data_IF_000963352368
#
_entry.id   IF_000963352368
#
_cell.length_a   1.000
_cell.length_b   1.000
_cell.length_c   1.000
_cell.angle_alpha   90.00
_cell.angle_beta   90.00
_cell.angle_gamma   90.00
#
_symmetry.space_group_name_H-M   'P 1'
#
loop_
_entity.id
_entity.type
_entity.pdbx_description
1 polymer ?
#
# COMPACT_ATOMS: atom_id res chain seq x y z
N UNK A 1 42.63 32.28 67.12
CA UNK A 1 42.37 30.87 66.54
C UNK A 1 40.97 31.04 65.74
N UNK A 2 41.29 30.43 64.72
CA UNK A 2 40.05 30.25 63.96
C UNK A 2 40.59 29.06 62.66
N UNK A 3 39.51 28.50 62.78
CA UNK A 3 39.87 26.76 61.92
C UNK A 3 39.45 26.93 60.42
N UNK A 4 39.91 26.37 59.63
CA UNK A 4 40.20 26.40 57.96
C UNK A 4 39.22 24.96 57.88
N UNK A 5 37.88 24.70 57.57
CA UNK A 5 37.11 23.36 57.31
C UNK A 5 37.67 23.42 55.56
N UNK A 6 38.42 22.20 55.42
CA UNK A 6 38.66 21.81 54.03
C UNK A 6 37.28 21.12 53.47
N UNK A 7 36.48 21.10 52.69
CA UNK A 7 35.58 20.54 52.15
C UNK A 7 36.27 19.49 50.66
N UNK A 8 36.23 18.43 51.04
CA UNK A 8 36.72 17.52 50.28
C UNK A 8 35.84 17.04 49.05
N UNK A 9 35.60 17.54 48.07
CA UNK A 9 34.49 17.10 47.02
C UNK A 9 34.90 15.56 46.25
N UNK A 10 34.10 14.48 46.78
CA UNK A 10 33.93 13.35 46.17
C UNK A 10 34.15 13.92 44.09
N UNK A 11 34.87 13.47 43.60
CA UNK A 11 34.70 13.71 41.94
C UNK A 11 34.52 12.04 41.53
N UNK A 12 33.48 11.45 41.73
CA UNK A 12 32.63 10.23 41.09
C UNK A 12 32.96 10.61 39.47
N UNK A 13 34.38 9.93 39.06
CA UNK A 13 34.35 9.46 37.53
C UNK A 13 33.01 8.92 37.15
N UNK A 14 32.24 9.44 36.96
CA UNK A 14 31.25 8.95 35.54
C UNK A 14 31.61 8.35 34.21
N UNK A 15 32.20 7.03 34.42
CA UNK A 15 32.47 6.11 33.34
C UNK A 15 31.65 6.40 32.29
N UNK A 16 32.20 6.96 31.10
CA UNK A 16 30.89 7.10 29.97
C UNK A 16 30.00 5.76 29.93
N UNK A 17 28.66 5.89 29.69
CA UNK A 17 27.71 4.98 29.27
C UNK A 17 28.64 4.29 27.98
N UNK A 18 28.59 2.54 28.63
CA UNK A 18 29.03 2.25 27.06
C UNK A 18 28.32 1.73 26.70
N UNK A 19 28.77 1.96 25.16
CA UNK A 19 27.75 2.08 23.79
C UNK A 19 26.88 0.52 23.77
N UNK A 20 25.28 0.37 23.50
CA UNK A 20 25.35 -0.66 24.00
C UNK A 20 26.12 -1.64 22.93
N UNK A 21 25.75 -2.96 23.30
CA UNK A 21 26.37 -4.12 22.37
C UNK A 21 25.87 -4.22 20.83
N UNK A 22 26.83 -4.81 20.69
CA UNK A 22 26.17 -4.74 18.80
C UNK A 22 25.47 -5.94 18.61
N UNK A 23 24.55 -5.57 17.86
CA UNK A 23 23.96 -6.61 17.29
C UNK A 23 24.25 -7.74 16.81
N UNK A 24 23.91 -9.25 17.76
CA UNK A 24 24.66 -10.59 17.27
C UNK A 24 24.03 -10.90 15.62
N UNK A 25 23.16 -10.88 15.52
CA UNK A 25 22.26 -11.09 14.14
C UNK A 25 22.95 -10.21 12.45
N UNK A 26 23.72 -10.64 11.96
CA UNK A 26 24.11 -9.73 10.78
C UNK A 26 22.74 -9.43 10.14
N UNK A 27 23.26 -7.88 9.67
CA UNK A 27 22.15 -7.22 9.12
C UNK A 27 21.58 -7.62 7.82
N UNK A 28 20.47 -7.64 7.09
CA UNK A 28 19.99 -8.93 6.45
C UNK A 28 20.26 -8.05 4.84
N UNK A 29 20.48 -8.70 4.13
CA UNK A 29 20.79 -8.72 2.51
C UNK A 29 20.02 -7.77 1.68
N UNK A 30 20.42 -7.27 1.24
CA UNK A 30 19.98 -7.31 -0.26
C UNK A 30 18.77 -8.35 -0.88
N UNK A 31 17.73 -7.91 -1.43
CA UNK A 31 16.88 -9.20 -2.25
C UNK A 31 17.51 -9.92 -3.24
N UNK A 32 17.86 -11.12 -2.74
CA UNK A 32 18.57 -12.38 -3.82
C UNK A 32 17.05 -12.97 -4.76
N UNK A 33 17.39 -13.53 -5.93
CA UNK A 33 16.71 -14.39 -6.64
C UNK A 33 17.62 -14.64 -7.80
N UNK A 34 17.04 -15.64 -8.87
CA UNK A 34 17.42 -15.84 -10.10
C UNK A 34 16.99 -14.76 -11.06
N UNK A 35 18.09 -14.24 -11.46
CA UNK A 35 17.94 -13.21 -12.62
C UNK A 35 17.46 -13.43 -14.08
N UNK A 36 16.70 -12.75 -14.47
CA UNK A 36 16.05 -13.08 -16.18
C UNK A 36 15.69 -11.83 -16.58
N UNK A 37 16.08 -11.87 -18.15
CA UNK A 37 15.95 -10.82 -19.03
C UNK A 37 14.37 -10.36 -19.20
N UNK A 38 13.41 -11.19 -19.02
CA UNK A 38 11.77 -10.93 -19.00
C UNK A 38 11.34 -11.60 -17.97
N UNK A 39 9.99 -10.53 -17.53
CA UNK A 39 8.82 -11.17 -16.75
C UNK A 39 7.86 -10.12 -17.50
N UNK A 40 6.72 -11.05 -17.37
CA UNK A 40 5.46 -11.23 -18.54
C UNK A 40 4.77 -9.88 -18.17
N UNK A 41 4.82 -8.92 -17.59
CA UNK A 41 4.29 -7.53 -17.40
C UNK A 41 5.17 -6.42 -17.72
N UNK A 42 4.27 -5.16 -17.50
CA UNK A 42 4.69 -3.95 -17.13
C UNK A 42 5.03 -3.42 -16.19
N UNK A 43 5.18 -2.35 -15.66
CA UNK A 43 4.71 -1.64 -14.22
C UNK A 43 4.00 -0.06 -14.87
N UNK A 44 2.69 0.07 -13.97
CA UNK A 44 2.01 1.91 -14.12
C UNK A 44 2.92 2.09 -12.93
N UNK A 45 3.87 3.36 -12.96
CA UNK A 45 4.09 3.35 -12.05
C UNK A 45 3.49 4.46 -11.71
N UNK A 46 3.55 5.39 -9.91
CA UNK A 46 3.09 6.41 -9.68
C UNK A 46 4.83 7.27 -9.47
N UNK A 47 5.39 7.41 -10.51
CA UNK A 47 6.28 8.69 -11.15
C UNK A 47 5.96 10.13 -10.86
N UNK A 48 6.56 11.04 -11.14
CA UNK A 48 6.04 11.89 -11.33
C UNK A 48 6.27 12.55 -12.82
N UNK A 49 6.15 13.01 -13.92
CA UNK A 49 4.82 12.58 -14.41
C UNK A 49 4.68 11.04 -13.91
N UNK A 50 3.55 10.28 -13.92
CA UNK A 50 3.05 8.83 -13.85
C UNK A 50 3.63 7.99 -15.27
N UNK A 51 4.10 6.96 -15.26
CA UNK A 51 5.17 6.43 -16.12
C UNK A 51 4.96 4.68 -16.41
N UNK A 52 5.21 4.33 -17.57
CA UNK A 52 4.96 2.70 -17.69
C UNK A 52 6.25 2.53 -17.83
N UNK A 53 7.08 1.60 -16.65
CA UNK A 53 8.10 0.45 -17.09
C UNK A 53 8.32 -0.66 -17.61
N UNK A 54 8.64 -0.65 -18.76
CA UNK A 54 9.24 -2.03 -19.02
C UNK A 54 10.47 -2.92 -18.10
N UNK A 55 10.02 -3.95 -17.20
CA UNK A 55 10.93 -4.28 -16.59
C UNK A 55 12.09 -4.92 -17.53
N UNK A 56 11.71 -5.58 -18.48
CA UNK A 56 12.85 -6.27 -19.31
C UNK A 56 13.82 -5.35 -19.84
N UNK A 57 13.57 -3.88 -20.41
CA UNK A 57 14.38 -3.57 -20.76
C UNK A 57 14.69 -1.94 -19.99
N UNK A 58 14.58 -1.77 -19.05
CA UNK A 58 14.51 -0.98 -17.85
C UNK A 58 13.58 0.55 -18.55
N UNK A 59 13.08 0.68 -19.73
CA UNK A 59 12.72 2.01 -19.82
C UNK A 59 11.68 2.40 -19.32
N UNK A 60 11.61 3.29 -18.97
CA UNK A 60 10.33 4.18 -18.88
C UNK A 60 9.82 4.81 -19.19
N UNK A 61 8.36 5.12 -19.61
CA UNK A 61 7.56 5.66 -20.09
C UNK A 61 6.26 6.44 -20.58
N UNK A 62 6.26 8.07 -20.03
CA UNK A 62 4.87 8.77 -19.29
C UNK A 62 3.95 8.23 -20.17
N UNK A 63 3.00 8.31 -19.24
CA UNK A 63 1.51 7.68 -19.41
C UNK A 63 0.74 8.63 -20.50
N UNK A 64 0.46 8.08 -21.38
CA UNK A 64 -0.15 9.29 -22.83
C UNK A 64 -1.17 10.35 -21.66
N UNK A 65 -1.14 11.57 -21.72
CA UNK A 65 -2.75 11.94 -21.41
C UNK A 65 -2.55 12.68 -19.91
N UNK A 66 -1.55 11.67 -19.08
CA UNK A 66 -1.18 11.86 -17.36
C UNK A 66 -0.30 13.42 -17.41
N UNK A 67 -1.35 14.41 -16.23
CA UNK A 67 -1.07 16.02 -16.48
C UNK A 67 0.81 16.02 -15.76
N UNK A 68 1.28 17.30 -16.30
CA UNK A 68 2.56 16.86 -15.94
C UNK A 68 2.65 18.26 -15.03
N UNK A 69 4.24 18.47 -14.32
CA UNK A 69 4.74 19.57 -13.48
C UNK A 69 4.83 18.46 -12.07
N UNK A 70 4.76 19.57 -10.97
CA UNK A 70 4.98 19.09 -9.32
C UNK A 70 3.58 18.35 -9.19
N UNK A 71 3.41 17.36 -8.69
CA UNK A 71 2.38 16.74 -8.70
C UNK A 71 2.62 15.49 -7.82
N UNK A 72 1.71 14.76 -7.55
CA UNK A 72 1.59 13.46 -5.99
C UNK A 72 0.82 12.51 -7.25
N UNK A 73 1.20 11.39 -7.14
CA UNK A 73 0.74 10.25 -7.91
C UNK A 73 0.18 9.13 -7.17
N UNK A 74 -0.66 8.58 -7.45
CA UNK A 74 -0.81 7.46 -7.03
C UNK A 74 -1.65 6.53 -8.14
N UNK A 75 -1.38 5.05 -7.61
CA UNK A 75 -1.93 4.09 -8.68
C UNK A 75 -2.49 3.06 -8.01
N UNK A 76 -4.14 2.68 -8.92
CA UNK A 76 -4.51 1.55 -7.73
C UNK A 76 -5.00 -0.16 -9.01
N UNK A 77 -5.44 -0.66 -8.99
CA UNK A 77 -5.76 -1.98 -9.53
C UNK A 77 -7.33 -1.39 -9.27
N UNK A 78 -7.65 -2.11 -10.53
CA UNK A 78 -9.79 -1.56 -10.75
C UNK A 78 -9.22 -2.65 -11.99
N UNK A 79 -9.53 -4.04 -11.43
CA UNK A 79 -9.72 -5.57 -12.37
C UNK A 79 -8.46 -5.58 -13.50
N UNK A 80 -8.37 -5.12 -14.58
CA UNK A 80 -7.72 -5.02 -15.66
C UNK A 80 -7.26 -3.41 -15.93
N UNK A 81 -8.08 -2.47 -15.39
CA UNK A 81 -7.96 -1.36 -15.63
C UNK A 81 -6.77 -0.51 -14.66
N UNK A 82 -6.01 0.25 -14.61
CA UNK A 82 -4.94 0.96 -14.19
C UNK A 82 -5.64 2.27 -14.02
N UNK A 83 -5.98 3.30 -12.69
CA UNK A 83 -6.86 3.62 -12.10
C UNK A 83 -5.61 4.66 -11.92
N UNK A 84 -5.27 5.74 -12.35
CA UNK A 84 -4.58 7.02 -11.69
C UNK A 84 -4.69 7.97 -11.18
N UNK A 85 -4.57 8.62 -9.69
CA UNK A 85 -5.15 9.83 -9.64
C UNK A 85 -3.75 10.78 -9.48
N UNK A 86 -3.94 11.43 -9.49
CA UNK A 86 -2.74 12.74 -9.96
C UNK A 86 -3.58 13.90 -9.47
N UNK A 87 -2.66 14.49 -8.01
CA UNK A 87 -3.40 15.91 -7.47
C UNK A 87 -1.32 16.90 -7.43
N UNK A 88 -2.40 18.02 -7.81
CA UNK A 88 -0.97 19.14 -8.00
C UNK A 88 -0.86 19.25 -6.45
N UNK A 89 0.38 20.03 -6.33
CA UNK A 89 0.92 20.02 -4.91
C UNK A 89 0.50 21.79 -4.74
N UNK A 90 -0.66 22.27 -4.02
CA UNK A 90 -0.59 23.87 -3.92
C UNK A 90 0.30 24.15 -2.56
N UNK A 91 1.59 23.46 -1.62
CA UNK A 91 2.07 23.99 -0.85
C UNK A 91 3.07 22.44 -0.65
N UNK A 92 3.97 22.45 0.71
CA UNK A 92 4.25 21.68 1.35
C UNK A 92 4.09 20.36 1.77
N UNK A 93 2.50 20.56 2.38
CA UNK A 93 2.10 19.92 2.86
C UNK A 93 0.55 19.73 2.55
N UNK A 94 0.27 20.67 1.05
CA UNK A 94 -1.45 20.86 0.50
C UNK A 94 -1.52 20.31 -0.80
N UNK A 95 -1.90 19.35 -1.36
CA UNK A 95 -2.74 18.61 -2.38
C UNK A 95 -4.00 18.93 -2.71
N UNK A 96 -4.36 19.39 -4.04
CA UNK A 96 -5.15 19.52 -4.31
C UNK A 96 -6.05 18.15 -4.51
N UNK A 97 -7.42 18.48 -5.01
CA UNK A 97 -8.36 17.10 -4.89
C UNK A 97 -7.33 16.06 -6.56
N UNK A 98 -7.20 15.09 -6.35
CA UNK A 98 -6.57 14.15 -7.68
C UNK A 98 -7.66 14.19 -8.63
N UNK A 99 -6.95 14.03 -10.05
CA UNK A 99 -7.63 13.66 -11.27
C UNK A 99 -7.31 12.33 -11.43
N UNK A 100 -8.44 11.93 -11.73
CA UNK A 100 -8.87 10.36 -11.62
C UNK A 100 -8.73 10.18 -13.38
N UNK A 101 -7.68 9.22 -13.71
CA UNK A 101 -7.50 8.85 -14.91
C UNK A 101 -7.84 7.18 -15.19
N UNK A 102 -8.01 7.11 -15.85
CA UNK A 102 -8.61 5.57 -16.03
C UNK A 102 -8.34 4.69 -17.53
N UNK A 103 -7.19 4.05 -17.24
CA UNK A 103 -6.08 3.35 -18.71
C UNK A 103 -7.08 1.91 -18.89
N UNK A 104 -7.49 2.20 -20.37
CA UNK A 104 -8.06 1.06 -21.11
C UNK A 104 -6.70 0.19 -21.67
N UNK A 105 -5.98 0.87 -22.06
CA UNK A 105 -4.58 0.25 -22.54
C UNK A 105 -3.73 1.32 -22.35
N UNK A 106 -3.19 1.17 -21.29
CA UNK A 106 -1.61 2.22 -20.84
C UNK A 106 -0.93 2.72 -21.99
N UNK A 107 -1.30 2.63 -23.10
CA UNK A 107 -0.27 3.04 -24.05
C UNK A 107 -1.53 4.19 -24.86
N UNK A 108 -2.67 4.37 -24.19
CA UNK A 108 -3.97 5.15 -25.40
C UNK A 108 -4.19 6.23 -23.96
N UNK A 109 -4.80 7.41 -25.03
CA UNK A 109 -5.50 8.26 -23.93
C UNK A 109 -6.42 7.39 -22.99
N UNK A 110 -6.36 8.54 -21.88
CA UNK A 110 -7.53 7.39 -20.46
C UNK A 110 -8.40 8.50 -20.61
N UNK A 111 -9.77 7.61 -19.98
CA UNK A 111 -10.80 8.15 -19.69
C UNK A 111 -10.60 9.25 -18.55
N UNK A 112 -11.06 9.93 -17.98
CA UNK A 112 -11.07 11.23 -17.45
C UNK A 112 -12.25 11.33 -16.63
N UNK A 113 -11.94 11.05 -15.22
CA UNK A 113 -13.43 10.45 -14.34
C UNK A 113 -13.67 12.55 -13.54
N UNK A 114 -13.17 13.26 -13.30
CA UNK A 114 -12.83 13.80 -13.16
C UNK A 114 -12.20 14.85 -11.91
N UNK A 115 -12.01 15.05 -11.03
CA UNK A 115 -11.49 15.55 -9.53
C UNK A 115 -12.16 14.56 -8.34
N UNK A 116 -11.31 13.68 -7.68
CA UNK A 116 -11.29 13.55 -6.33
C UNK A 116 -10.33 13.40 -5.18
N UNK A 117 -11.51 13.25 -4.15
CA UNK A 117 -10.28 13.20 -2.82
C UNK A 117 -9.80 11.79 -2.59
N UNK A 118 -10.35 10.66 -3.18
CA UNK A 118 -10.32 9.33 -3.02
C UNK A 118 -11.14 8.40 -3.87
N UNK A 119 -10.39 7.48 -3.98
CA UNK A 119 -10.82 6.22 -5.17
C UNK A 119 -10.16 4.54 -4.91
N UNK A 120 -11.56 4.04 -4.86
CA UNK A 120 -11.32 2.36 -4.24
C UNK A 120 -12.42 1.69 -5.68
N UNK A 121 -11.71 0.64 -5.82
CA UNK A 121 -11.96 -0.23 -6.73
C UNK A 121 -13.82 -0.69 -6.16
N UNK A 122 -14.81 -1.22 -6.63
CA UNK A 122 -15.93 -1.81 -7.00
C UNK A 122 -15.04 -3.43 -6.34
N UNK A 123 -16.54 -4.15 -5.89
CA UNK A 123 -16.08 -5.42 -5.14
C UNK A 123 -16.08 -6.34 -6.51
N UNK A 124 -17.14 -6.17 -7.84
CA UNK A 124 -16.68 -6.73 -8.66
C UNK A 124 -15.55 -5.93 -9.85
N UNK A 125 -14.81 -5.78 -9.32
CA UNK A 125 -13.47 -4.85 -9.69
C UNK A 125 -14.27 -4.14 -11.43
N UNK A 126 -15.33 -3.85 -11.72
CA UNK A 126 -15.60 -2.75 -13.35
C UNK A 126 -16.24 -2.17 -13.31
N UNK A 127 -15.61 -1.33 -11.84
CA UNK A 127 -15.81 0.33 -11.48
C UNK A 127 -15.35 0.81 -10.22
N UNK A 128 -15.48 2.29 -10.00
CA UNK A 128 -15.07 2.51 -8.69
C UNK A 128 -15.51 3.20 -8.14
N UNK A 129 -15.45 3.21 -6.52
CA UNK A 129 -16.29 4.72 -5.83
C UNK A 129 -14.69 5.80 -6.07
N UNK A 130 -15.45 7.01 -5.51
CA UNK A 130 -15.18 8.00 -5.50
C UNK A 130 -15.81 9.00 -4.68
N UNK A 131 -14.90 9.82 -3.72
CA UNK A 131 -15.30 10.60 -2.64
C UNK A 131 -15.04 11.76 -3.60
N UNK A 132 -16.31 12.04 -4.59
CA UNK A 132 -15.92 13.35 -5.51
C UNK A 132 -16.27 14.52 -5.24
N UNK A 133 -14.74 15.46 -5.52
CA UNK A 133 -14.92 16.86 -5.08
C UNK A 133 -15.96 17.40 -6.23
N UNK A 134 -16.71 18.09 -5.97
CA UNK A 134 -17.16 19.40 -6.57
C UNK A 134 -17.27 20.75 -6.01
N UNK A 135 -16.08 20.95 -5.39
CA UNK A 135 -15.75 22.18 -5.49
C UNK A 135 -16.57 22.97 -3.68
N UNK A 136 -15.84 24.10 -3.28
CA UNK A 136 -16.84 24.70 -2.05
C UNK A 136 -16.73 23.41 -0.58
N UNK A 137 -15.72 22.84 -0.83
CA UNK A 137 -15.90 21.56 0.56
C UNK A 137 -16.66 20.82 0.27
N UNK A 138 -17.66 20.90 -0.34
CA UNK A 138 -18.84 19.88 -1.43
C UNK A 138 -18.30 18.57 -1.80
N UNK A 139 -18.47 17.62 -1.21
CA UNK A 139 -17.61 15.90 -1.49
C UNK A 139 -19.18 15.60 -1.86
N UNK A 140 -19.20 14.40 -2.56
CA UNK A 140 -20.34 13.35 -3.16
C UNK A 140 -19.23 11.91 -3.21
N UNK A 141 -20.14 10.62 -2.54
CA UNK A 141 -19.72 9.52 -2.76
C UNK A 141 -20.72 9.07 -3.93
N UNK A 142 -19.55 8.59 -4.99
CA UNK A 142 -20.21 8.57 -5.99
C UNK A 142 -19.48 6.92 -6.85
N UNK A 143 -20.66 5.92 -7.48
CA UNK A 143 -20.22 4.85 -8.15
C UNK A 143 -19.85 5.93 -10.16
N UNK A 144 -18.57 5.13 -10.55
CA UNK A 144 -18.82 5.19 -11.73
C UNK A 144 -18.34 4.13 -12.35
N UNK A 145 -18.76 3.37 -13.43
CA UNK A 145 -18.80 1.78 -14.28
C UNK A 145 -17.37 2.32 -14.82
N UNK A 146 -16.55 1.52 -15.68
CA UNK A 146 -15.41 1.28 -15.99
C UNK A 146 -15.84 0.60 -17.09
N UNK A 147 -16.63 -0.36 -17.60
CA UNK A 147 -17.62 -0.47 -18.56
C UNK A 147 -18.17 0.14 -19.82
N UNK A 148 -18.38 1.40 -19.18
CA UNK A 148 -19.27 2.51 -19.47
C UNK A 148 -20.71 2.29 -19.49
N UNK A 149 -21.56 2.91 -19.40
CA UNK A 149 -23.28 3.06 -19.30
C UNK A 149 -23.99 3.49 -18.17
N UNK A 150 -22.66 3.61 -16.72
CA UNK A 150 -23.70 3.82 -15.81
C UNK A 150 -22.47 4.54 -14.67
N UNK A 151 -23.59 6.16 -14.12
CA UNK A 151 -22.68 7.23 -13.60
C UNK A 151 -23.83 6.87 -12.40
N UNK A 152 -23.86 6.66 -11.11
CA UNK A 152 -24.29 7.67 -10.35
C UNK A 152 -24.70 8.89 -10.27
N UNK A 153 -25.78 9.45 -9.82
CA UNK A 153 -25.69 11.01 -9.33
C UNK A 153 -24.51 11.27 -8.15
N UNK A 154 -24.54 10.05 -7.17
CA UNK A 154 -24.01 10.24 -6.11
C UNK A 154 -24.85 10.97 -4.84
N UNK A 155 -24.25 10.61 -3.79
CA UNK A 155 -24.48 11.46 -2.65
C UNK A 155 -23.92 12.37 -1.90
N UNK A 156 -24.25 13.36 -1.06
CA UNK A 156 -23.27 14.00 -0.03
C UNK A 156 -22.52 13.49 0.95
N UNK A 157 -21.12 13.64 0.70
CA UNK A 157 -20.49 12.94 2.02
C UNK A 157 -19.58 13.54 1.94
N UNK A 158 -19.16 13.42 3.57
CA UNK A 158 -17.72 14.60 4.06
C UNK A 158 -16.42 14.28 3.17
N UNK A 159 -15.98 15.91 2.36
CA UNK A 159 -14.65 15.70 2.18
C UNK A 159 -13.23 14.93 3.02
N UNK A 160 -13.91 14.76 4.35
CA UNK A 160 -12.69 13.99 5.01
C UNK A 160 -13.00 12.53 5.03
N UNK A 161 -13.99 12.26 4.21
CA UNK A 161 -13.60 10.46 3.74
C UNK A 161 -13.06 10.43 2.77
N UNK A 162 -12.54 8.62 3.43
CA UNK A 162 -12.00 8.23 2.21
C UNK A 162 -12.32 6.41 1.88
N UNK A 163 -12.47 6.16 0.49
CA UNK A 163 -12.78 5.28 -0.22
C UNK A 163 -11.76 4.47 0.12
N UNK A 164 -12.14 3.01 0.82
CA UNK A 164 -10.89 1.65 0.65
C UNK A 164 -11.14 1.03 0.07
N UNK A 165 -12.54 -0.17 -0.19
CA UNK A 165 -12.68 -1.12 -1.08
C UNK A 165 -14.29 -1.68 -1.03
N UNK A 166 -15.02 -1.22 -1.49
CA UNK A 166 -15.92 -1.94 -1.60
C UNK A 166 -16.27 -3.93 -1.57
N UNK A 167 -17.06 -4.28 -1.00
CA UNK A 167 -17.32 -5.47 -0.14
C UNK A 167 -18.53 -6.38 -0.64
N UNK A 168 -18.88 -7.43 -0.58
CA UNK A 168 -20.47 -8.13 -1.15
C UNK A 168 -21.52 -7.58 0.76
N UNK A 169 -20.94 -7.36 1.35
CA UNK A 169 -21.69 -6.54 2.71
C UNK A 169 -21.88 -4.94 2.60
N UNK A 170 -20.90 -4.14 2.16
CA UNK A 170 -21.15 -2.68 1.92
C UNK A 170 -19.49 -2.00 1.22
N UNK A 171 -19.89 -0.98 1.48
CA UNK A 171 -18.00 0.09 1.30
C UNK A 171 -17.71 0.32 2.33
N UNK A 172 -16.31 -0.10 2.12
CA UNK A 172 -15.50 0.36 3.60
C UNK A 172 -14.82 1.90 3.03
N UNK A 173 -14.89 2.63 4.18
CA UNK A 173 -14.86 3.99 4.41
C UNK A 173 -13.75 4.05 5.33
N UNK A 174 -13.06 5.11 4.99
CA UNK A 174 -12.31 5.44 6.60
C UNK A 174 -13.04 7.37 6.57
N UNK A 175 -13.69 7.28 7.44
CA UNK A 175 -13.91 8.71 8.39
C UNK A 175 -12.72 9.81 8.77
N UNK A 176 -13.03 10.57 8.38
CA UNK A 176 -11.73 11.65 9.28
C UNK A 176 -10.15 11.30 8.89
N UNK A 177 -10.14 10.59 7.75
CA UNK A 177 -9.08 10.38 6.70
C UNK A 177 -7.97 11.19 6.87
N UNK A 178 -6.35 10.76 6.98
CA UNK A 178 -5.45 11.57 7.27
C UNK A 178 -5.66 12.60 8.67
N UNK A 179 -6.23 12.24 10.05
CA UNK A 179 -6.01 12.84 10.58
C UNK A 179 -5.61 11.32 12.20
N UNK A 180 -5.55 11.79 13.59
CA UNK A 180 -5.85 10.66 14.66
C UNK A 180 -7.08 10.59 14.30
N UNK A 181 -7.92 11.04 13.97
CA UNK A 181 -8.95 10.33 14.26
C UNK A 181 -9.73 9.31 13.73
N UNK A 182 -9.14 8.95 12.43
CA UNK A 182 -9.22 8.16 11.32
C UNK A 182 -10.08 7.01 11.98
N UNK A 183 -11.26 6.35 11.62
CA UNK A 183 -12.07 5.12 11.86
C UNK A 183 -12.26 4.58 10.70
N UNK A 184 -12.42 3.30 10.74
CA UNK A 184 -12.79 2.33 9.37
C UNK A 184 -13.94 1.78 8.93
N UNK A 185 -15.61 2.23 8.61
CA UNK A 185 -16.50 1.97 8.92
C UNK A 185 -16.99 1.30 7.52
N UNK A 186 -17.48 0.06 7.83
CA UNK A 186 -18.25 -0.51 6.55
C UNK A 186 -19.84 0.30 6.27
N UNK A 187 -20.42 0.75 5.56
CA UNK A 187 -21.25 1.26 4.63
C UNK A 187 -22.33 0.69 3.92
N UNK A 188 -23.47 0.84 4.46
CA UNK A 188 -24.44 0.46 2.90
C UNK A 188 -24.14 1.08 1.99
N UNK A 189 -23.55 1.38 0.70
CA UNK A 189 -23.43 2.93 0.19
C UNK A 189 -25.33 3.02 -0.49
N UNK A 190 -26.00 2.43 -0.59
CA UNK A 190 -27.29 2.92 -1.29
C UNK A 190 -28.21 3.63 -0.14
N UNK A 191 -27.65 3.56 1.57
CA UNK A 191 -28.35 4.57 2.12
C UNK A 191 -27.36 5.29 3.25
N UNK A 192 -26.03 4.98 2.87
CA UNK A 192 -24.91 5.64 3.95
C UNK A 192 -24.75 5.28 4.82
N UNK A 193 -25.94 4.44 5.41
CA UNK A 193 -26.14 3.82 7.33
C UNK A 193 -24.74 2.68 7.33
N UNK A 194 -24.30 3.07 8.36
CA UNK A 194 -22.75 2.23 9.28
C UNK A 194 -23.84 0.87 9.55
N UNK A 195 -23.34 -0.43 8.88
CA UNK A 195 -23.35 -1.65 9.19
C UNK A 195 -22.11 -2.02 10.33
N UNK A 196 -21.15 -1.52 10.16
CA UNK A 196 -20.40 -2.20 11.23
C UNK A 196 -19.30 -1.18 11.21
N UNK A 197 -18.63 -1.12 12.50
CA UNK A 197 -17.43 -0.09 12.43
C UNK A 197 -15.83 -1.43 13.30
N UNK A 198 -14.66 -0.87 12.71
CA UNK A 198 -13.68 -1.84 12.89
C UNK A 198 -12.60 -0.80 13.59
N UNK A 199 -11.74 -1.63 14.39
CA UNK A 199 -10.59 -0.50 15.07
C UNK A 199 -9.59 -0.30 14.14
N UNK A 200 -9.03 -1.30 12.87
CA UNK A 200 -8.52 -1.18 12.19
C UNK A 200 -8.18 -1.86 10.82
N UNK A 201 -8.85 -1.57 9.67
CA UNK A 201 -9.16 -2.80 8.46
C UNK A 201 -7.15 -2.35 7.63
N UNK A 202 -6.93 -3.78 7.82
CA UNK A 202 -5.69 -3.95 6.86
C UNK A 202 -5.95 -4.23 5.01
N UNK A 203 -6.76 -5.18 4.64
CA UNK A 203 -7.00 -5.24 3.72
C UNK A 203 -8.91 -5.61 3.75
N UNK A 204 -9.69 -5.15 2.52
CA UNK A 204 -10.47 -6.05 2.06
C UNK A 204 -10.71 -7.34 0.80
N UNK A 205 -10.88 -8.40 1.22
CA UNK A 205 -11.10 -9.08 -0.22
C UNK A 205 -12.64 -9.59 -0.57
N UNK A 206 -12.77 -10.44 -1.39
CA UNK A 206 -13.87 -10.55 -1.90
C UNK A 206 -15.06 -10.67 -0.62
N UNK A 207 -14.68 -11.85 0.26
CA UNK A 207 -15.35 -12.32 1.47
C UNK A 207 -14.98 -12.12 2.90
N UNK A 208 -13.66 -11.77 2.75
CA UNK A 208 -12.56 -11.99 4.10
C UNK A 208 -12.04 -10.57 4.21
N UNK A 209 -12.20 -10.00 5.40
CA UNK A 209 -11.03 -8.79 5.79
C UNK A 209 -10.23 -9.32 7.07
N UNK A 210 -9.46 -8.47 6.31
CA UNK A 210 -7.75 -8.57 7.45
C UNK A 210 -8.03 -7.39 8.22
N UNK A 211 -8.33 -8.08 9.81
CA UNK A 211 -8.15 -6.69 11.12
C UNK A 211 -6.77 -6.91 11.47
N UNK A 212 -6.10 -5.50 11.86
CA UNK A 212 -5.12 -5.47 13.23
C UNK A 212 -5.74 -5.24 14.03
N UNK A 213 -4.93 -5.99 15.03
CA UNK A 213 -5.30 -6.13 16.58
C UNK A 213 -4.28 -5.52 17.64
N UNK A 214 -4.36 -5.56 18.68
CA UNK A 214 -3.23 -4.71 19.61
C UNK A 214 -1.87 -5.76 19.57
N UNK A 215 -2.07 -7.16 19.42
CA UNK A 215 -0.88 -7.83 19.55
C UNK A 215 -1.05 -8.62 18.50
N UNK A 216 -2.28 -9.30 17.95
CA UNK A 216 -2.45 -10.05 16.69
C UNK A 216 -3.03 -9.69 15.65
N UNK A 217 -3.28 -10.82 14.55
CA UNK A 217 -4.27 -9.96 13.53
C UNK A 217 -5.93 -11.01 14.05
N UNK A 218 -6.70 -10.61 12.96
CA UNK A 218 -7.54 -11.84 12.67
C UNK A 218 -8.12 -11.50 11.80
N UNK A 219 -8.99 -12.82 10.82
CA UNK A 219 -10.05 -12.89 9.66
C UNK A 219 -10.91 -13.03 9.97
N UNK A 220 -12.07 -11.83 9.69
CA UNK A 220 -13.32 -11.72 9.49
C UNK A 220 -14.06 -12.74 8.59
N UNK A 221 -14.73 -13.66 8.32
CA UNK A 221 -15.84 -13.97 7.59
C UNK A 221 -16.86 -13.09 6.77
N UNK A 222 -16.61 -12.66 5.99
CA UNK A 222 -18.15 -11.28 5.95
C UNK A 222 -19.47 -12.61 5.54
N UNK A 223 -19.42 -13.41 5.46
CA UNK A 223 -20.82 -14.40 4.85
C UNK A 223 -21.63 -14.70 6.64
N UNK A 224 -20.71 -14.45 7.44
CA UNK A 224 -21.32 -15.48 8.71
C UNK A 224 -21.43 -14.31 9.68
N UNK A 225 -20.21 -13.53 9.67
CA UNK A 225 -19.29 -12.49 10.49
C UNK A 225 -18.54 -13.41 11.56
N UNK A 226 -18.82 -14.60 11.45
CA UNK A 226 -17.24 -15.23 12.16
C UNK A 226 -15.98 -14.65 12.40
N UNK A 227 -15.03 -13.89 13.41
CA UNK A 227 -13.78 -13.73 13.36
C UNK A 227 -13.43 -14.44 14.14
N UNK A 228 -12.18 -14.97 13.22
CA UNK A 228 -10.74 -16.06 13.47
C UNK A 228 -9.17 -15.19 13.76
N UNK A 229 -8.72 -15.64 15.36
CA UNK A 229 -7.62 -14.84 15.28
C UNK A 229 -6.91 -15.48 15.00
N UNK A 230 -5.57 -14.62 14.33
CA UNK A 230 -4.43 -15.19 13.38
C UNK A 230 -2.84 -14.49 14.01
N UNK A 231 -2.23 -15.58 14.50
CA UNK A 231 -0.99 -14.95 14.63
C UNK A 231 0.06 -13.61 14.03
N UNK A 232 0.84 -13.66 14.44
CA UNK A 232 1.23 -12.19 13.44
C UNK A 232 2.82 -13.60 13.12
N UNK A 233 3.14 -13.64 12.12
CA UNK A 233 4.65 -14.14 11.81
C UNK A 233 5.56 -13.41 11.93
N UNK A 234 6.10 -12.09 12.67
CA UNK A 234 6.89 -11.27 12.63
C UNK A 234 6.64 -10.65 14.34
N UNK A 235 7.42 -10.90 14.85
CA UNK A 235 7.69 -10.23 16.70
C UNK A 235 7.76 -9.09 16.27
N UNK A 236 8.50 -8.41 15.34
CA UNK A 236 9.18 -7.37 15.34
C UNK A 236 8.74 -6.32 13.82
N UNK A 237 8.86 -5.24 14.20
CA UNK A 237 8.41 -4.40 12.52
C UNK A 237 6.94 -4.07 12.61
N UNK A 238 6.42 -2.95 11.72
CA UNK A 238 5.09 -2.02 11.39
C UNK A 238 3.92 -2.78 10.33
N UNK A 239 3.06 -3.59 10.13
CA UNK A 239 2.47 -3.92 9.02
C UNK A 239 2.44 -2.65 7.81
N UNK A 240 3.15 -2.55 7.30
CA UNK A 240 2.79 -1.15 5.83
C UNK A 240 1.97 -1.60 5.03
N UNK A 241 1.85 -1.98 3.59
CA UNK A 241 1.28 -2.09 2.37
C UNK A 241 0.63 -3.51 2.67
N UNK A 242 -0.39 -3.59 2.53
CA UNK A 242 -1.43 -5.07 2.49
C UNK A 242 -2.16 -4.85 1.37
N UNK A 243 -1.81 -6.29 -0.03
CA UNK A 243 -2.04 -5.87 -1.38
C UNK A 243 -3.46 -7.62 -1.39
N UNK A 244 -4.37 -7.68 -1.51
CA UNK A 244 -5.45 -8.91 -1.22
C UNK A 244 -4.63 -9.56 -3.39
N UNK A 245 -4.64 -10.58 -3.31
CA UNK A 245 -4.41 -11.37 -4.49
C UNK A 245 -6.06 -10.96 -5.49
N UNK A 246 -5.57 -10.98 -6.86
CA UNK A 246 -6.69 -11.01 -7.32
C UNK A 246 -7.94 -12.00 -7.49
N UNK A 247 -7.48 -13.27 -6.66
CA UNK A 247 -8.80 -14.30 -6.79
C UNK A 247 -9.92 -14.29 -5.48
N UNK A 248 -8.73 -13.59 -4.46
CA UNK A 248 -9.53 -12.67 -3.32
C UNK A 248 -9.31 -13.87 -2.31
N UNK A 249 -8.37 -15.00 -2.48
CA UNK A 249 -7.98 -15.96 -1.57
C UNK A 249 -6.64 -15.88 -0.28
N UNK A 250 -6.00 -14.79 -0.99
CA UNK A 250 -4.75 -14.23 0.18
C UNK A 250 -4.48 -12.77 -0.33
N UNK A 251 -3.41 -12.45 1.22
CA UNK A 251 -2.97 -11.02 1.21
C UNK A 251 -1.91 -11.41 1.33
N UNK A 252 -1.21 -10.29 0.59
CA UNK A 252 0.03 -9.99 0.54
C UNK A 252 0.45 -8.83 1.95
N UNK A 253 1.42 -8.94 2.91
CA UNK A 253 1.54 -7.82 3.40
C UNK A 253 3.25 -7.60 3.89
N UNK A 254 3.38 -6.44 3.40
CA UNK A 254 5.20 -6.08 3.91
C UNK A 254 5.27 -5.54 5.13
N UNK A 255 5.64 -6.44 6.25
CA UNK A 255 6.24 -6.02 7.10
C UNK A 255 7.42 -5.06 7.35
N UNK A 256 7.65 -3.85 7.41
CA UNK A 256 8.40 -2.68 7.70
C UNK A 256 8.98 -2.39 9.30
N UNK A 257 10.44 -2.89 9.47
CA UNK A 257 11.21 -2.41 10.43
C UNK A 257 11.92 -1.34 9.94
N UNK A 258 11.82 0.37 10.58
CA UNK A 258 12.74 1.12 10.18
C UNK A 258 14.30 1.28 11.05
N UNK A 259 14.01 0.71 12.09
CA UNK A 259 15.80 0.20 12.59
C UNK A 259 15.94 -0.71 13.59
N UNK A 260 16.34 -1.65 12.09
CA UNK A 260 16.15 -3.33 12.43
C UNK A 260 17.28 -3.51 13.34
N UNK A 261 16.96 -4.57 14.61
CA UNK A 261 17.76 -4.79 15.38
C UNK A 261 18.53 -3.27 16.29
N UNK A 262 18.02 -2.53 16.42
CA UNK A 262 18.26 -0.77 16.76
C UNK A 262 19.42 -0.11 16.08
N UNK A 263 19.41 -0.50 14.47
CA UNK A 263 20.51 0.19 13.95
C UNK A 263 20.17 1.10 13.19
N UNK A 264 20.75 1.91 12.14
CA UNK A 264 20.13 2.79 10.90
C UNK A 264 19.64 1.53 9.78
N UNK A 265 19.76 0.63 10.06
CA UNK A 265 19.22 -0.37 8.59
C UNK A 265 17.73 -0.70 8.43
N UNK A 266 16.83 -0.07 7.87
CA UNK A 266 15.47 -0.68 7.08
C UNK A 266 15.80 -1.71 7.09
N UNK A 267 14.49 -2.45 7.23
CA UNK A 267 14.25 -3.96 6.47
C UNK A 267 12.77 -3.88 6.17
N UNK A 268 12.53 -4.93 4.93
CA UNK A 268 11.39 -5.25 4.37
C UNK A 268 11.14 -6.58 4.94
N UNK A 269 9.77 -7.18 4.95
CA UNK A 269 9.49 -8.53 5.59
C UNK A 269 8.44 -8.94 4.65
N UNK A 270 8.18 -9.71 3.15
CA UNK A 270 6.91 -9.42 3.03
C UNK A 270 6.44 -11.58 3.01
N UNK A 271 5.28 -11.47 3.75
CA UNK A 271 4.82 -12.53 3.77
C UNK A 271 3.57 -12.32 3.16
N UNK A 272 3.13 -13.65 2.99
CA UNK A 272 1.53 -14.09 2.46
C UNK A 272 0.56 -14.80 3.24
N UNK A 273 -0.49 -14.68 3.52
CA UNK A 273 -1.54 -15.22 4.26
C UNK A 273 -2.75 -16.00 3.79
N UNK A 274 -2.37 -17.37 3.69
CA UNK A 274 -3.97 -18.27 2.42
C UNK A 274 -4.96 -17.66 3.57
N UNK A 275 -5.94 -17.03 3.36
CA UNK A 275 -7.03 -17.15 4.00
C UNK A 275 -7.99 -17.91 4.69
N UNK A 276 -8.25 -19.38 4.03
CA UNK A 276 -8.62 -20.51 4.25
C UNK A 276 -8.38 -21.24 5.35
N UNK A 277 -6.91 -21.43 5.10
CA UNK A 277 -6.35 -22.22 6.39
C UNK A 277 -5.20 -21.32 6.91
N UNK A 278 -5.77 -19.67 7.02
CA UNK A 278 -5.21 -18.83 8.27
C UNK A 278 -2.91 -19.61 8.50
N UNK A 279 -3.07 -19.68 7.03
CA UNK A 279 -1.65 -20.05 7.03
C UNK A 279 -0.79 -19.05 6.83
N UNK A 280 0.21 -18.60 7.08
CA UNK A 280 1.50 -17.43 6.39
C UNK A 280 2.42 -18.59 5.95
N UNK A 281 3.23 -17.90 4.78
CA UNK A 281 4.45 -18.60 4.14
C UNK A 281 5.35 -17.39 3.49
N UNK A 282 6.32 -16.98 4.05
CA UNK A 282 7.45 -16.27 3.99
C UNK A 282 7.98 -16.22 2.78
N UNK A 283 7.83 -15.30 1.56
CA UNK A 283 8.47 -14.87 0.51
C UNK A 283 10.58 -15.33 0.95
N UNK A 284 10.44 -15.77 -0.32
CA UNK A 284 11.94 -16.04 -0.34
C UNK A 284 12.87 -15.02 -0.08
N UNK A 285 14.25 -15.10 0.65
CA UNK A 285 15.10 -14.63 0.58
C UNK A 285 14.75 -13.04 1.90
N UNK A 286 13.75 -13.51 2.65
CA UNK A 286 13.59 -12.46 3.45
C UNK A 286 14.19 -12.82 5.15
N UNK A 287 14.22 -11.38 6.01
CA UNK A 287 13.61 -9.96 4.84
C UNK A 287 14.85 -9.39 4.41
N UNK A 288 14.63 -8.34 3.81
CA UNK A 288 15.50 -7.57 3.01
C UNK A 288 16.03 -6.58 3.41
N UNK A 289 17.15 -6.21 3.07
CA UNK A 289 17.38 -4.34 3.60
C UNK A 289 17.05 -3.42 2.37
N UNK A 290 16.32 -2.54 2.55
CA UNK A 290 16.18 -1.85 1.50
C UNK A 290 15.49 -0.66 2.39
N UNK A 291 15.55 0.93 1.00
CA UNK A 291 14.56 1.66 1.80
C UNK A 291 12.99 1.76 2.09
N UNK A 292 12.44 1.74 2.95
CA UNK A 292 10.65 1.59 3.30
C UNK A 292 10.35 2.60 2.23
N UNK A 293 10.74 3.42 2.35
CA UNK A 293 10.02 4.25 1.03
C UNK A 293 9.37 4.16 -0.19
N UNK A 294 10.05 3.22 -0.91
CA UNK A 294 10.62 2.93 -1.86
C UNK A 294 10.09 1.32 -2.73
N UNK A 295 9.55 0.42 -1.85
CA UNK A 295 9.23 -0.80 -1.46
C UNK A 295 7.27 -0.68 -2.11
N UNK A 296 7.55 -1.14 -3.21
CA UNK A 296 5.74 -1.55 -3.60
C UNK A 296 5.29 -3.01 -3.86
N UNK A 297 4.57 -3.51 -3.47
CA UNK A 297 3.75 -4.93 -3.68
C UNK A 297 2.75 -5.20 -4.40
N UNK A 298 2.67 -5.78 -5.50
CA UNK A 298 1.16 -5.91 -6.00
C UNK A 298 1.19 -7.32 -7.11
N UNK A 299 -0.14 -7.72 -7.08
CA UNK A 299 0.02 -8.98 -7.61
C UNK A 299 -0.30 -8.75 -9.28
N UNK A 300 0.84 -10.15 -9.92
CA UNK A 300 0.08 -10.17 -11.56
C UNK A 300 -0.91 -11.18 -11.57
N UNK A 301 -1.41 -10.94 -12.65
CA UNK A 301 -2.55 -11.67 -13.21
C UNK A 301 -2.68 -13.31 -12.93
N UNK A 302 -1.08 -13.28 -13.21
CA UNK A 302 -1.16 -14.91 -12.98
C UNK A 302 -0.69 -15.49 -11.47
N UNK A 303 -1.71 -14.97 -10.55
CA UNK A 303 -1.42 -15.24 -8.88
C UNK A 303 0.33 -14.89 -8.49
N UNK A 304 0.89 -14.25 -9.52
CA UNK A 304 2.42 -13.75 -8.98
C UNK A 304 2.52 -12.68 -7.91
N UNK A 305 3.27 -12.86 -6.73
CA UNK A 305 4.00 -11.47 -6.20
C UNK A 305 5.08 -10.52 -7.51
N UNK A 306 4.88 -9.61 -7.76
CA UNK A 306 5.74 -8.35 -7.69
C UNK A 306 6.41 -7.66 -6.54
N UNK A 307 7.57 -7.73 -6.61
CA UNK A 307 8.20 -6.60 -4.86
C UNK A 307 9.06 -5.62 -5.75
N UNK A 308 8.87 -4.54 -5.70
CA UNK A 308 9.65 -3.37 -6.26
C UNK A 308 10.77 -3.11 -5.10
N UNK A 309 12.09 -2.92 -5.55
CA UNK A 309 12.69 -2.32 -4.66
C UNK A 309 13.90 -1.19 -5.41
N UNK A 310 15.30 -1.33 -5.24
CA UNK A 310 16.28 -1.03 -5.97
C UNK A 310 16.12 -1.54 -7.52
N UNK A 311 15.18 -2.98 -7.09
CA UNK A 311 15.22 -4.06 -9.01
C UNK A 311 13.85 -4.24 -8.82
N UNK A 312 13.20 -4.98 -9.88
CA UNK A 312 11.87 -5.24 -10.15
C UNK A 312 11.70 -7.21 -9.73
N UNK A 313 11.23 -7.51 -9.14
CA UNK A 313 11.66 -9.25 -8.76
C UNK A 313 10.05 -9.75 -8.51
N UNK A 314 10.14 -10.61 -9.26
CA UNK A 314 8.42 -11.67 -9.30
C UNK A 314 8.75 -12.61 -8.57
N UNK A 315 7.55 -13.49 -7.75
CA UNK A 315 7.71 -14.61 -7.25
C UNK A 315 6.12 -15.05 -7.28
N UNK A 316 6.21 -16.80 -7.70
CA UNK A 316 5.30 -17.30 -7.69
C UNK A 316 5.19 -18.47 -6.37
N UNK A 317 4.30 -18.04 -5.63
CA UNK A 317 4.25 -19.21 -3.83
C UNK A 317 5.15 -20.91 -4.18
N UNK A 318 4.26 -21.16 -5.14
CA UNK A 318 5.16 -22.53 -5.85
C UNK A 318 6.49 -22.47 -5.75
N UNK A 319 7.11 -21.46 -6.02
CA UNK A 319 8.70 -21.31 -6.57
C UNK A 319 9.81 -21.00 -4.95
N UNK A 320 10.83 -21.95 -5.17
CA UNK A 320 11.41 -21.69 -4.07
C UNK A 320 12.45 -20.40 -3.76
N UNK A 321 12.47 -19.24 -4.97
CA UNK A 321 13.02 -18.31 -5.22
C UNK A 321 12.42 -17.25 -6.11
N UNK A 322 12.74 -15.83 -5.91
CA UNK A 322 12.17 -15.03 -6.82
C UNK A 322 13.32 -15.04 -7.95
N UNK A 323 11.97 -14.49 -9.09
CA UNK A 323 13.10 -13.84 -10.21
C UNK A 323 13.10 -12.49 -10.28
N UNK A 324 14.29 -12.14 -10.43
CA UNK A 324 14.72 -10.93 -10.31
C UNK A 324 15.26 -10.14 -12.37
N UNK A 325 14.76 -8.90 -11.91
CA UNK A 325 15.29 -8.31 -13.24
C UNK A 325 15.84 -6.86 -12.67
N UNK A 326 16.99 -6.73 -12.74
CA UNK A 326 17.87 -5.51 -12.38
C UNK A 326 17.70 -4.27 -13.47
N UNK A 327 16.49 -4.03 -13.24
CA UNK A 327 15.71 -2.96 -14.07
C UNK A 327 16.29 -2.15 -12.94
N UNK A 328 16.62 -0.63 -13.35
CA UNK A 328 17.18 0.51 -12.26
C UNK A 328 15.35 1.11 -11.85
N UNK A 329 14.49 1.58 -11.20
CA UNK A 329 13.67 2.00 -10.67
C UNK A 329 13.76 3.42 -10.52
N UNK A 330 13.27 4.17 -11.29
CA UNK A 330 13.07 5.76 -11.04
C UNK A 330 13.20 6.35 -9.41
N UNK A 331 14.29 7.23 -8.93
CA UNK A 331 14.21 6.98 -7.64
C UNK A 331 13.26 8.02 -6.89
N UNK A 332 12.11 9.07 -7.90
CA UNK A 332 11.16 9.67 -7.22
C UNK A 332 9.84 9.13 -7.56
N UNK A 333 9.75 8.07 -6.50
CA UNK A 333 8.06 7.58 -6.52
C UNK A 333 7.51 7.45 -5.65
N UNK A 334 5.97 6.63 -5.86
CA UNK A 334 5.54 6.98 -4.38
C UNK A 334 5.37 5.22 -4.24
N UNK A 335 4.71 4.59 -3.13
CA UNK A 335 5.09 3.28 -3.03
C UNK A 335 3.56 2.20 -3.56
N UNK A 336 2.62 2.62 -4.61
CA UNK A 336 2.43 2.10 -5.46
C UNK A 336 2.97 1.64 -7.22
N UNK A 337 2.61 0.84 -7.51
CA UNK A 337 2.39 0.48 -8.52
C UNK A 337 1.38 -0.74 -8.86
N UNK A 338 1.01 -0.97 -10.43
CA UNK A 338 -0.10 -1.71 -10.96
C UNK A 338 0.40 -2.38 -12.23
N UNK A 339 0.61 -3.82 -11.96
CA UNK A 339 0.66 -4.75 -13.18
C UNK A 339 -0.47 -4.88 -14.10
N UNK A 340 0.06 -4.90 -15.31
CA UNK A 340 -0.17 -4.57 -16.66
C UNK A 340 0.27 -5.96 -17.61
N UNK A 341 -0.73 -6.86 -18.10
CA UNK A 341 -0.28 -7.37 -19.15
C UNK A 341 0.84 -6.98 -19.69
N UNK A 342 2.09 -7.67 -20.66
CA UNK A 342 2.64 -7.35 -21.75
C UNK A 342 1.34 -7.96 -22.87
N UNK A 343 0.81 -6.89 -23.63
CA UNK A 343 0.05 -7.54 -24.55
C UNK A 343 0.90 -7.31 -26.56
#
# INVERSE_FOLDING_TARGET
MAALLLLAGCTVDAQPPQPPPAPTTPPPSRLQGEPVDFIGFRLVMATSPPSILDPATGATTPLPGAPGGDRVNDVVRVGKFPVVLSAARCGPSCLEPSEVLVYGDPRNQPWRLGKARSVAPSADETGVWLIRDDGDDLCRLQYVSLLGVERDRGRPASCTTAVRREAPKGLLISVNSGTASAEDVLIDPATGRAVHQFPRVLAVTKDRMLLAELTKFSVLDLRNDQRTPVERPVTNGTPGPVVPSRDGYRVAVLFGDPAWAGTATQTADVWVLALDTLTWTRAPSMPIATPLKQVAIEWTEDDGLVLTTDVVAHWRLDRPHWTVVRTPLPAERNRSVVTVAQG
#
